data_IF_837561221332
#
_entry.id   IF_837561221332
#
_cell.length_a   1.000
_cell.length_b   1.000
_cell.length_c   1.000
_cell.angle_alpha   90.00
_cell.angle_beta   90.00
_cell.angle_gamma   90.00
#
_symmetry.space_group_name_H-M   'P 1'
#
loop_
_entity.id
_entity.type
_entity.pdbx_description
1 polymer ?
#
# COMPACT_ATOMS: atom_id res chain seq x y z
N UNK A 1 0.70 0.71 -12.07
CA UNK A 1 -0.35 0.75 -12.34
C UNK A 1 -0.98 0.15 -11.61
N UNK A 2 -2.45 0.03 -10.85
CA UNK A 2 -3.31 -0.65 -10.23
C UNK A 2 -4.71 -1.79 -10.82
N UNK A 3 -4.65 -2.32 -10.44
CA UNK A 3 -5.89 -3.47 -10.27
C UNK A 3 -7.00 -3.78 -9.27
N UNK A 4 -8.16 -3.94 -9.21
CA UNK A 4 -9.36 -4.06 -8.67
C UNK A 4 -9.97 -5.34 -8.98
N UNK A 5 -10.15 -6.41 -8.28
CA UNK A 5 -10.82 -7.52 -8.26
C UNK A 5 -12.10 -7.02 -7.50
N UNK A 6 -13.14 -8.29 -7.79
CA UNK A 6 -14.57 -7.87 -7.68
C UNK A 6 -14.54 -8.44 -6.67
N UNK A 7 -13.80 -9.32 -6.00
CA UNK A 7 -13.51 -9.57 -4.28
C UNK A 7 -12.90 -8.96 -3.24
N UNK A 8 -12.90 -7.38 -3.62
CA UNK A 8 -12.07 -6.25 -2.75
C UNK A 8 -10.68 -6.93 -3.29
N UNK A 9 -9.61 -7.41 -3.37
CA UNK A 9 -8.60 -7.77 -4.22
C UNK A 9 -7.79 -6.51 -4.34
N UNK A 10 -6.83 -5.84 -4.39
CA UNK A 10 -5.81 -4.88 -4.56
C UNK A 10 -4.93 -5.11 -4.88
N UNK A 11 -4.38 -5.20 -6.75
CA UNK A 11 -3.13 -5.25 -6.68
C UNK A 11 -2.59 -4.02 -7.19
N UNK A 12 -1.34 -3.56 -6.61
CA UNK A 12 -0.30 -2.79 -7.16
C UNK A 12 0.70 -2.67 -7.83
N UNK A 13 0.67 -2.57 -9.11
CA UNK A 13 2.24 -2.70 -9.54
C UNK A 13 3.29 -1.26 -9.78
N UNK A 14 4.08 -1.45 -9.15
CA UNK A 14 5.09 -0.43 -8.46
C UNK A 14 6.63 -0.31 -9.76
N UNK A 15 6.15 0.20 -10.56
CA UNK A 15 7.01 -0.17 -11.99
C UNK A 15 8.41 0.48 -11.79
N UNK A 16 8.33 1.52 -11.29
CA UNK A 16 9.64 2.61 -11.20
C UNK A 16 9.37 3.46 -9.74
N UNK A 17 10.52 3.67 -9.18
CA UNK A 17 10.46 4.78 -7.94
C UNK A 17 12.05 5.49 -8.85
N UNK A 18 11.78 7.12 -8.12
CA UNK A 18 13.03 7.84 -8.27
C UNK A 18 14.48 7.09 -6.86
N UNK A 19 15.46 7.31 -7.17
CA UNK A 19 16.44 6.99 -6.28
C UNK A 19 16.68 8.53 -5.47
N UNK A 20 15.42 8.62 -4.84
CA UNK A 20 15.99 10.21 -4.38
C UNK A 20 16.26 9.21 -2.46
N UNK A 21 17.24 10.13 -1.92
CA UNK A 21 18.16 9.90 -0.91
C UNK A 21 17.16 10.22 0.02
N UNK A 22 16.30 9.11 0.79
CA UNK A 22 15.51 10.00 1.41
C UNK A 22 16.22 10.06 3.26
N UNK A 23 16.28 10.23 4.40
CA UNK A 23 16.81 10.45 5.45
C UNK A 23 16.81 8.46 5.97
N UNK A 24 17.78 8.14 6.69
CA UNK A 24 17.65 6.71 7.10
C UNK A 24 17.02 6.25 7.92
N UNK A 25 15.71 6.74 8.86
CA UNK A 25 14.58 6.92 8.93
C UNK A 25 13.59 6.54 8.36
N UNK A 26 13.83 6.74 7.19
CA UNK A 26 12.49 6.51 5.78
C UNK A 26 12.10 5.62 6.15
N UNK A 27 10.77 5.19 5.63
CA UNK A 27 9.72 3.77 5.85
C UNK A 27 9.90 3.34 4.19
N UNK A 28 10.84 4.05 3.20
CA UNK A 28 10.70 3.80 1.87
C UNK A 28 10.88 2.18 1.66
N UNK A 29 12.04 1.63 1.83
CA UNK A 29 11.66 0.36 1.64
C UNK A 29 10.74 -0.49 2.33
N UNK A 30 10.62 -0.44 3.65
CA UNK A 30 9.18 -0.83 4.12
C UNK A 30 7.71 -0.84 3.78
N UNK A 31 7.90 0.55 3.05
CA UNK A 31 6.19 1.09 2.34
C UNK A 31 6.25 0.37 0.90
N UNK A 32 7.97 0.15 0.51
CA UNK A 32 7.84 -0.28 -0.77
C UNK A 32 6.77 -1.98 -1.24
N UNK A 33 7.96 -2.63 0.24
CA UNK A 33 7.70 -3.88 -0.10
C UNK A 33 6.34 -4.19 0.82
N UNK A 34 5.62 -3.77 1.80
CA UNK A 34 3.87 -3.63 2.06
C UNK A 34 2.97 -3.41 1.17
N UNK A 35 3.55 -2.78 0.39
CA UNK A 35 2.52 -2.15 -1.03
C UNK A 35 2.19 -3.31 -1.91
N UNK A 36 3.77 -3.43 -2.58
CA UNK A 36 3.53 -4.98 -3.23
C UNK A 36 2.92 -5.90 -2.48
N UNK A 37 3.01 -6.10 -1.33
CA UNK A 37 2.62 -7.10 -0.20
C UNK A 37 0.82 -7.06 0.14
N UNK A 38 0.21 -6.26 -0.68
CA UNK A 38 -1.43 -6.17 -0.56
C UNK A 38 -2.24 -6.86 -0.75
N UNK A 39 -3.11 -7.69 -0.41
CA UNK A 39 -3.77 -8.20 -0.39
C UNK A 39 -5.40 -8.26 -0.96
N UNK A 40 -5.84 -7.12 0.16
CA UNK A 40 -6.99 -6.84 -0.05
C UNK A 40 -7.26 -5.04 1.02
N UNK A 41 -8.34 -4.74 0.54
CA UNK A 41 -8.65 -3.10 0.79
C UNK A 41 -9.65 -2.75 1.54
N UNK A 42 -10.07 -1.96 2.26
CA UNK A 42 -11.37 -1.57 2.94
C UNK A 42 -11.68 -0.13 2.61
N UNK A 43 -12.38 0.59 2.46
CA UNK A 43 -12.79 1.82 2.43
C UNK A 43 -14.07 2.06 3.45
N UNK A 44 -13.07 2.65 4.54
CA UNK A 44 -13.75 2.97 5.61
C UNK A 44 -14.00 4.74 5.99
N UNK A 45 -15.06 4.91 6.31
CA UNK A 45 -15.12 6.67 7.05
C UNK A 45 -14.16 7.46 6.07
N UNK A 46 -14.22 7.35 4.77
CA UNK A 46 -13.56 8.01 4.12
C UNK A 46 -11.02 7.63 3.85
N UNK A 47 -11.53 6.83 4.55
CA UNK A 47 -10.01 5.97 4.82
C UNK A 47 -10.05 4.73 4.21
N UNK A 48 -8.28 4.71 3.54
CA UNK A 48 -8.39 3.61 2.94
C UNK A 48 -7.39 2.30 3.79
N UNK A 49 -7.82 1.50 4.06
CA UNK A 49 -7.04 0.46 4.57
C UNK A 49 -6.69 -0.74 3.88
N UNK A 50 -5.60 -0.69 3.58
CA UNK A 50 -5.07 -2.18 2.96
C UNK A 50 -4.23 -3.43 3.79
N UNK A 51 -4.90 -4.44 3.72
CA UNK A 51 -4.80 -5.21 4.42
C UNK A 51 -3.23 -5.92 3.80
N UNK A 52 -1.83 -6.66 4.29
CA UNK A 52 -0.87 -7.09 3.40
C UNK A 52 -0.83 -8.72 4.04
N UNK A 53 -0.56 -9.55 2.69
CA UNK A 53 -0.54 -11.11 3.14
C UNK A 53 -0.21 -10.89 3.94
N UNK A 54 -0.65 -12.31 4.70
CA UNK A 54 -0.16 -13.29 5.94
C UNK A 54 -0.27 -12.47 7.07
N UNK A 55 -1.43 -11.52 7.09
CA UNK A 55 -1.62 -10.67 8.54
C UNK A 55 -0.22 -10.21 8.80
N UNK A 56 0.33 -9.46 8.26
CA UNK A 56 1.68 -8.85 8.06
C UNK A 56 1.63 -7.27 8.62
N UNK A 57 0.31 -6.80 8.70
CA UNK A 57 0.33 -5.36 8.85
C UNK A 57 -1.13 -5.40 8.19
N UNK A 58 -1.55 -3.83 8.37
CA UNK A 58 -2.61 -3.19 7.59
C UNK A 58 -1.88 -1.51 7.69
N UNK A 59 -1.80 -0.94 5.86
CA UNK A 59 -1.57 0.49 5.89
C UNK A 59 -3.02 1.40 5.36
N UNK A 60 -3.07 2.48 6.66
CA UNK A 60 -3.92 3.04 6.68
C UNK A 60 -3.54 4.85 5.94
N UNK A 61 -4.38 5.18 5.09
CA UNK A 61 -4.51 5.87 3.91
C UNK A 61 -5.39 7.18 4.40
N UNK A 62 -5.34 8.11 5.11
CA UNK A 62 -6.45 9.46 5.11
C UNK A 62 -6.64 10.11 3.73
N UNK A 63 -7.94 10.45 3.29
CA UNK A 63 -8.32 10.41 2.41
C UNK A 63 -7.48 11.82 1.74
N UNK A 64 -7.20 12.16 0.50
CA UNK A 64 -6.70 13.35 0.24
C UNK A 64 -7.66 15.05 0.71
N UNK A 65 -6.90 15.69 0.93
CA UNK A 65 -7.50 17.38 0.94
C UNK A 65 -8.39 17.47 -0.71
#
# INVERSE_FOLDING_TARGET
TFTEGENGELTIDLQTSTMAACAPESLHDQFVLDLAGVASYLLQDGSLFAAIKYDTGIMEFAPAP
#
